data_IF_758487949049
#
_entry.id   IF_758487949049
#
_cell.length_a   1.000
_cell.length_b   1.000
_cell.length_c   1.000
_cell.angle_alpha   90.00
_cell.angle_beta   90.00
_cell.angle_gamma   90.00
#
_symmetry.space_group_name_H-M   'P 1'
#
loop_
_entity.id
_entity.type
_entity.pdbx_description
1 polymer ?
#
# COMPACT_ATOMS: atom_id res chain seq x y z
N UNK A 1 -32.15 -13.13 12.39
CA UNK A 1 -31.43 -11.52 12.08
C UNK A 1 -30.52 -11.01 12.75
N UNK A 2 -30.40 -11.67 14.10
CA UNK A 2 -29.16 -10.95 15.05
C UNK A 2 -27.94 -11.77 14.99
N UNK A 3 -27.76 -12.65 14.35
CA UNK A 3 -26.31 -13.47 14.49
C UNK A 3 -25.27 -13.32 13.06
N UNK A 4 -25.82 -12.52 12.03
CA UNK A 4 -24.98 -11.81 10.85
C UNK A 4 -24.56 -10.78 11.44
N UNK A 5 -24.72 -9.73 13.07
CA UNK A 5 -23.90 -8.60 13.36
C UNK A 5 -23.05 -8.69 14.17
N UNK A 6 -22.91 -9.78 15.03
CA UNK A 6 -21.90 -10.30 15.68
C UNK A 6 -19.91 -10.90 15.13
N UNK A 7 -20.45 -11.08 13.92
CA UNK A 7 -18.87 -12.14 13.21
C UNK A 7 -18.36 -11.17 12.62
N UNK A 8 -18.41 -9.57 12.18
CA UNK A 8 -17.17 -8.47 12.34
C UNK A 8 -16.51 -7.87 13.04
N UNK A 9 -15.94 -8.94 14.14
CA UNK A 9 -14.97 -8.75 15.09
C UNK A 9 -13.77 -7.48 13.71
N UNK A 10 -13.69 -6.20 14.27
CA UNK A 10 -12.84 -5.81 13.14
C UNK A 10 -11.10 -5.80 14.25
N UNK A 11 -10.52 -6.28 13.52
CA UNK A 11 -8.72 -6.41 13.91
C UNK A 11 -8.77 -5.13 14.90
N UNK A 12 -8.19 -5.39 16.38
CA UNK A 12 -8.20 -4.74 17.33
C UNK A 12 -6.88 -3.65 17.06
N UNK A 13 -7.02 -2.56 17.10
CA UNK A 13 -5.94 -1.55 16.86
C UNK A 13 -5.50 -1.18 18.35
N UNK A 14 -4.54 -1.28 18.53
CA UNK A 14 -3.70 -1.27 20.29
C UNK A 14 -2.83 0.42 19.71
N UNK A 15 -3.06 1.33 20.92
CA UNK A 15 -1.66 2.18 20.82
C UNK A 15 -0.55 2.37 21.85
N UNK A 16 0.79 2.46 21.57
CA UNK A 16 1.87 2.43 22.50
C UNK A 16 1.56 3.79 23.12
N UNK A 17 1.94 3.96 24.53
CA UNK A 17 1.64 5.36 25.09
C UNK A 17 3.36 5.59 24.83
N UNK A 18 2.96 7.20 24.23
CA UNK A 18 4.25 7.52 23.93
C UNK A 18 4.43 9.05 24.09
N UNK A 19 5.41 9.97 24.07
CA UNK A 19 5.30 11.35 25.17
C UNK A 19 4.45 12.34 23.55
N UNK A 20 5.05 11.70 22.21
CA UNK A 20 4.65 12.18 21.23
C UNK A 20 3.12 11.85 20.83
N UNK A 21 2.30 10.66 21.35
CA UNK A 21 0.80 10.16 21.03
C UNK A 21 0.12 11.24 22.39
N UNK A 22 -0.18 12.59 21.76
CA UNK A 22 -0.91 13.10 22.76
C UNK A 22 -2.11 12.70 22.46
N UNK A 23 -3.52 12.76 22.93
CA UNK A 23 -5.07 12.57 23.67
C UNK A 23 -5.58 12.57 22.13
N UNK A 24 -5.23 13.82 21.55
CA UNK A 24 -6.37 14.40 20.34
C UNK A 24 -5.28 13.42 18.72
N UNK A 25 -4.48 13.11 18.88
CA UNK A 25 -3.51 12.62 17.66
C UNK A 25 -3.54 11.10 18.03
N UNK A 26 -3.87 10.67 19.15
CA UNK A 26 -4.95 9.48 19.46
C UNK A 26 -6.31 9.19 18.84
N UNK A 27 -6.73 10.39 18.94
CA UNK A 27 -8.58 10.02 18.26
C UNK A 27 -8.05 10.27 17.31
N UNK A 28 -7.81 10.75 16.39
CA UNK A 28 -7.35 11.32 14.76
C UNK A 28 -6.93 9.95 14.41
N UNK A 29 -6.23 9.43 14.36
CA UNK A 29 -5.49 8.31 14.37
C UNK A 29 -6.58 7.28 14.36
N UNK A 30 -6.51 6.59 15.50
CA UNK A 30 -7.93 5.65 15.87
C UNK A 30 -9.19 6.21 14.60
N UNK A 31 -9.93 7.07 14.44
CA UNK A 31 -10.84 7.39 13.61
C UNK A 31 -10.81 7.17 12.40
N UNK A 32 -9.40 7.93 11.93
CA UNK A 32 -8.96 7.52 10.33
C UNK A 32 -8.88 5.92 10.06
N UNK A 33 -8.33 5.50 10.64
CA UNK A 33 -7.68 4.03 11.07
C UNK A 33 -8.78 3.21 10.79
N UNK A 34 -9.62 3.43 11.88
CA UNK A 34 -10.78 2.72 12.05
C UNK A 34 -11.91 2.77 10.31
N UNK A 35 -11.33 3.98 10.10
CA UNK A 35 -12.50 4.19 8.85
C UNK A 35 -11.74 3.45 6.88
N UNK A 36 -10.39 3.55 7.33
CA UNK A 36 -9.50 3.00 6.37
C UNK A 36 -10.09 1.13 6.36
N UNK A 37 -9.89 1.01 7.75
CA UNK A 37 -10.19 -0.78 8.07
C UNK A 37 -11.49 -1.40 7.76
N UNK A 38 -12.49 -0.64 7.47
CA UNK A 38 -13.46 -0.91 6.69
C UNK A 38 -13.21 -0.84 5.45
N UNK A 39 -12.76 -0.15 4.84
CA UNK A 39 -12.47 0.07 3.38
C UNK A 39 -12.14 -1.33 2.98
N UNK A 40 -11.20 -1.72 3.82
CA UNK A 40 -10.17 -3.36 3.51
C UNK A 40 -10.48 -4.26 3.59
N UNK A 41 -11.76 -4.37 4.82
CA UNK A 41 -12.20 -5.30 4.79
C UNK A 41 -14.11 -5.66 3.86
N UNK A 42 -14.25 -4.58 3.69
CA UNK A 42 -15.11 -4.49 2.21
C UNK A 42 -14.37 -5.31 0.73
N UNK A 43 -13.07 -5.30 0.53
CA UNK A 43 -12.47 -5.98 -0.08
C UNK A 43 -11.98 -7.33 -0.35
N UNK A 44 -12.15 -7.72 1.26
CA UNK A 44 -11.86 -8.69 2.04
C UNK A 44 -11.01 -9.12 2.86
N UNK A 45 -10.35 -7.94 3.13
CA UNK A 45 -9.46 -8.45 4.79
C UNK A 45 -10.19 -8.94 5.43
N UNK A 46 -9.47 -9.77 6.65
CA UNK A 46 -10.54 -10.26 7.72
C UNK A 46 -10.10 -10.02 8.93
N UNK A 47 -9.16 -9.12 8.93
CA UNK A 47 -8.24 -9.40 10.18
C UNK A 47 -7.55 -9.83 10.58
N UNK A 48 -6.51 -10.06 11.80
CA UNK A 48 -5.51 -10.78 12.29
C UNK A 48 -6.21 -11.40 13.94
N UNK A 49 -5.77 -11.97 14.16
CA UNK A 49 -5.44 -12.36 15.41
C UNK A 49 -4.03 -12.13 16.60
N UNK A 50 -4.71 -11.23 17.28
CA UNK A 50 -3.88 -10.24 18.36
C UNK A 50 -4.09 -9.07 17.89
N UNK A 51 -4.11 -8.20 16.77
CA UNK A 51 -4.46 -6.84 16.39
C UNK A 51 -3.22 -6.53 16.29
N UNK A 52 -3.33 -4.82 15.71
CA UNK A 52 -1.75 -4.16 15.33
C UNK A 52 -1.41 -3.36 16.33
N UNK A 53 -0.05 -2.85 16.84
CA UNK A 53 -0.09 -1.32 17.50
C UNK A 53 0.53 -0.36 17.14
N UNK A 54 0.44 0.63 17.08
CA UNK A 54 0.42 1.57 16.82
C UNK A 54 1.72 2.67 17.82
N UNK A 55 2.51 3.12 17.01
CA UNK A 55 3.63 3.67 18.17
C UNK A 55 3.96 5.03 17.29
N UNK A 56 4.06 5.90 17.99
CA UNK A 56 4.33 7.01 17.65
C UNK A 56 5.96 8.23 18.15
N UNK A 57 6.72 7.66 17.44
CA UNK A 57 7.92 7.97 18.16
C UNK A 57 8.44 9.26 18.03
N UNK A 58 8.79 10.06 19.58
CA UNK A 58 9.52 11.21 19.31
C UNK A 58 10.35 11.80 18.64
N UNK A 59 11.45 10.66 18.30
CA UNK A 59 12.88 10.85 17.50
C UNK A 59 13.15 10.26 16.50
N UNK A 60 13.73 10.71 15.52
CA UNK A 60 14.15 10.17 14.31
C UNK A 60 14.41 8.84 14.65
N UNK A 61 14.10 7.48 13.90
CA UNK A 61 14.44 6.26 13.16
C UNK A 61 15.80 5.67 12.75
N UNK A 62 16.31 5.23 12.53
CA UNK A 62 17.04 4.65 11.92
C UNK A 62 16.98 3.71 10.50
N UNK A 63 15.71 2.97 10.83
CA UNK A 63 14.83 2.66 10.03
C UNK A 63 14.01 3.11 8.68
N UNK A 64 13.53 4.11 9.19
CA UNK A 64 12.76 5.04 8.42
C UNK A 64 11.86 5.93 9.02
N UNK A 65 11.03 7.04 8.40
CA UNK A 65 10.14 7.55 8.79
C UNK A 65 8.81 6.94 9.50
N UNK A 66 8.45 5.83 8.63
CA UNK A 66 7.35 4.87 9.23
C UNK A 66 7.78 3.58 8.44
N UNK A 67 7.26 2.65 9.41
CA UNK A 67 7.69 1.24 9.10
C UNK A 67 6.68 0.26 9.98
N UNK A 68 6.26 -1.10 9.40
CA UNK A 68 5.29 -1.70 9.94
C UNK A 68 6.56 -3.09 10.36
N UNK A 69 6.54 -3.62 11.49
CA UNK A 69 7.30 -4.68 11.94
C UNK A 69 6.53 -5.25 13.29
N UNK A 70 6.86 -6.53 13.78
CA UNK A 70 6.71 -7.33 14.41
C UNK A 70 5.76 -6.95 15.36
N UNK A 71 4.26 -6.94 14.93
CA UNK A 71 3.09 -6.40 14.43
C UNK A 71 2.85 -5.32 15.14
N UNK A 72 3.91 -4.21 14.53
CA UNK A 72 3.53 -2.85 15.61
C UNK A 72 4.01 -1.62 14.15
N UNK A 73 3.48 -0.97 13.97
CA UNK A 73 3.49 0.42 12.92
C UNK A 73 3.76 1.07 13.75
N UNK A 74 5.31 1.80 13.59
CA UNK A 74 6.12 3.14 13.82
C UNK A 74 5.90 4.01 13.37
N UNK A 75 6.03 4.96 13.69
CA UNK A 75 5.59 6.18 12.90
C UNK A 75 6.32 7.69 14.10
N UNK A 76 7.25 8.10 13.00
CA UNK A 76 8.37 9.24 13.67
C UNK A 76 7.09 10.06 13.97
N UNK A 77 7.02 11.16 14.81
CA UNK A 77 6.23 12.05 15.22
C UNK A 77 5.85 13.09 14.37
N UNK A 78 6.90 13.37 13.68
CA UNK A 78 7.08 14.33 12.31
C UNK A 78 6.22 14.26 10.66
N UNK A 79 6.04 12.78 11.08
CA UNK A 79 5.02 12.21 9.99
C UNK A 79 3.49 11.42 10.08
N UNK A 80 3.14 11.73 11.55
CA UNK A 80 2.31 11.34 12.30
C UNK A 80 1.09 11.90 12.17
N UNK A 81 0.70 13.17 11.78
CA UNK A 81 -0.20 13.63 11.32
C UNK A 81 -0.83 13.55 10.06
N UNK A 82 0.04 13.17 9.03
CA UNK A 82 -0.18 12.59 7.56
C UNK A 82 -0.98 11.51 7.32
N UNK A 83 -2.16 10.74 7.65
CA UNK A 83 -2.83 9.86 7.44
C UNK A 83 -2.24 8.90 7.08
N UNK A 84 -1.67 9.22 5.44
CA UNK A 84 -1.59 8.55 4.10
C UNK A 84 -0.06 7.80 4.48
N UNK A 85 0.72 7.85 5.42
CA UNK A 85 1.67 7.73 6.29
C UNK A 85 0.89 5.91 7.16
N UNK A 86 0.16 7.01 7.80
CA UNK A 86 -0.35 5.45 8.58
C UNK A 86 -1.25 4.42 7.84
N UNK A 87 -1.90 4.78 6.95
CA UNK A 87 -2.52 3.77 5.97
C UNK A 87 -1.91 3.00 5.43
N UNK A 88 -0.65 3.40 4.59
CA UNK A 88 0.17 2.64 3.98
C UNK A 88 1.01 1.99 4.96
N UNK A 89 1.78 1.84 6.12
CA UNK A 89 1.92 1.01 6.81
C UNK A 89 1.21 -0.01 6.91
N UNK A 90 -0.17 0.33 7.68
CA UNK A 90 -1.34 -0.78 8.08
C UNK A 90 -1.52 -1.54 6.23
N UNK A 91 -1.93 -0.87 5.29
CA UNK A 91 -1.22 -1.62 3.79
C UNK A 91 -0.62 -2.67 3.92
N UNK A 92 0.74 -2.56 4.37
CA UNK A 92 1.53 -3.61 4.64
C UNK A 92 1.86 -4.74 5.43
N UNK A 93 0.94 -4.28 6.90
CA UNK A 93 0.37 -4.83 7.92
C UNK A 93 -0.66 -6.23 7.48
N UNK A 94 -1.66 -5.48 6.21
CA UNK A 94 -2.73 -6.59 5.79
C UNK A 94 -2.40 -7.07 4.90
N UNK A 95 -1.33 -6.66 3.81
CA UNK A 95 -1.32 -7.50 3.02
C UNK A 95 0.10 -8.99 3.53
N UNK A 96 1.24 -8.09 4.25
CA UNK A 96 2.04 -9.44 4.69
C UNK A 96 1.31 -10.64 5.77
N UNK A 97 0.32 -10.19 6.40
CA UNK A 97 -0.65 -10.86 7.29
C UNK A 97 -1.72 -12.06 6.18
N UNK A 98 -2.22 -11.19 4.94
CA UNK A 98 -3.08 -11.99 4.11
C UNK A 98 -2.65 -12.72 2.87
N UNK A 99 -1.25 -12.56 2.73
CA UNK A 99 -0.47 -13.49 2.22
C UNK A 99 -0.15 -14.88 2.43
N UNK A 100 -0.25 -16.01 1.82
CA UNK A 100 -0.56 -17.21 2.33
C UNK A 100 1.20 -18.02 1.97
N UNK A 101 2.21 -17.75 3.08
CA UNK A 101 3.24 -18.41 3.62
C UNK A 101 4.18 -16.69 3.54
N UNK A 102 5.42 -17.01 3.84
CA UNK A 102 6.43 -16.30 3.76
C UNK A 102 6.99 -15.75 2.56
N UNK A 103 6.27 -14.41 1.78
CA UNK A 103 6.58 -13.34 0.86
C UNK A 103 8.20 -13.35 0.91
N UNK A 104 8.88 -14.03 -0.76
CA UNK A 104 10.13 -13.65 -0.64
C UNK A 104 10.50 -12.50 -0.68
N UNK A 105 11.73 -11.63 -0.47
CA UNK A 105 11.89 -9.94 -1.16
C UNK A 105 11.12 -9.71 -2.36
N UNK A 106 11.17 -10.40 -3.36
CA UNK A 106 11.08 -10.36 -4.76
C UNK A 106 10.09 -9.60 -5.05
N UNK A 107 8.92 -9.65 -3.84
CA UNK A 107 7.59 -9.00 -3.97
C UNK A 107 7.27 -8.20 -3.21
N UNK A 108 8.58 -7.52 -2.83
CA UNK A 108 8.79 -6.22 -2.17
C UNK A 108 8.18 -4.62 -3.01
N UNK A 109 8.42 -4.88 -4.00
CA UNK A 109 7.98 -4.19 -5.13
C UNK A 109 6.72 -3.86 -5.25
N UNK A 110 5.74 -5.00 -5.34
CA UNK A 110 4.53 -4.88 -5.51
C UNK A 110 3.79 -4.82 -4.24
N UNK A 111 3.96 -5.55 -3.39
CA UNK A 111 3.47 -4.78 -1.57
C UNK A 111 3.28 -3.57 -1.53
N UNK A 112 4.67 -2.99 -1.89
CA UNK A 112 5.15 -1.68 -1.78
C UNK A 112 4.06 -0.49 -2.74
N UNK A 113 4.31 -0.79 -4.04
CA UNK A 113 3.02 -0.42 -4.99
C UNK A 113 1.53 -0.44 -4.21
N UNK A 114 0.79 -1.73 -3.75
CA UNK A 114 -0.28 -1.88 -3.48
C UNK A 114 -0.07 -1.04 -1.89
N UNK A 115 0.67 -1.07 -1.33
CA UNK A 115 0.53 0.06 0.14
C UNK A 115 -0.01 1.44 -0.41
N UNK A 116 1.06 1.60 -1.27
CA UNK A 116 1.04 2.89 -1.52
C UNK A 116 -0.78 3.30 -2.41
N UNK A 117 -1.03 2.60 -3.30
CA UNK A 117 -2.39 2.34 -4.24
C UNK A 117 -3.25 2.70 -2.88
N UNK A 118 -3.59 1.49 -2.27
CA UNK A 118 -4.56 1.19 -1.15
C UNK A 118 -5.06 2.70 -0.21
N UNK A 119 -3.84 3.00 0.00
CA UNK A 119 -3.93 4.53 0.86
C UNK A 119 -4.74 5.55 -0.44
N UNK A 120 -4.00 5.60 -1.57
CA UNK A 120 -4.30 6.91 -2.35
C UNK A 120 -5.93 6.59 -2.82
N UNK A 121 -6.27 5.25 -2.94
CA UNK A 121 -7.45 4.74 -3.48
C UNK A 121 -8.58 5.31 -2.71
N UNK A 122 -8.13 4.69 -1.01
CA UNK A 122 -9.32 5.30 -0.09
C UNK A 122 -9.61 6.69 0.13
N UNK A 123 -7.97 7.76 -0.30
CA UNK A 123 -8.67 9.29 -0.25
C UNK A 123 -9.14 9.88 -1.79
N UNK A 124 -8.96 8.68 -2.35
CA UNK A 124 -9.10 9.07 -4.03
C UNK A 124 -8.55 10.11 -4.71
N UNK A 125 -6.71 10.17 -4.27
CA UNK A 125 -6.14 11.23 -4.35
C UNK A 125 -4.81 9.87 -5.14
N UNK A 126 -4.30 10.13 -6.06
CA UNK A 126 -3.15 9.68 -6.54
C UNK A 126 -1.64 10.32 -5.75
N UNK A 127 -1.60 11.45 -5.35
CA UNK A 127 -0.95 11.96 -4.57
C UNK A 127 -0.47 11.20 -2.81
N UNK A 128 0.40 10.86 -2.74
CA UNK A 128 1.19 10.10 -1.49
C UNK A 128 1.35 11.22 -0.72
N UNK A 129 1.24 11.12 0.51
CA UNK A 129 2.05 11.82 1.58
C UNK A 129 2.03 13.34 1.16
N UNK A 130 1.40 14.28 0.99
CA UNK A 130 1.62 15.04 0.66
C UNK A 130 1.77 16.36 1.62
N UNK A 131 1.61 16.35 3.07
CA UNK A 131 1.75 16.91 4.15
C UNK A 131 3.27 16.15 5.01
N UNK A 132 3.86 15.19 4.44
CA UNK A 132 5.25 14.52 5.10
C UNK A 132 6.32 14.92 4.11
N UNK A 133 6.15 15.93 2.70
CA UNK A 133 7.25 16.05 1.90
C UNK A 133 8.61 17.07 2.03
N UNK A 134 7.76 18.29 3.42
CA UNK A 134 8.58 18.92 4.15
C UNK A 134 9.57 18.27 5.44
N UNK A 135 9.01 17.22 5.88
CA UNK A 135 9.17 16.50 6.68
C UNK A 135 10.59 15.51 6.39
N UNK A 136 9.89 14.99 5.62
CA UNK A 136 10.50 13.43 5.07
C UNK A 136 12.12 14.60 3.92
N UNK A 137 12.00 15.56 3.35
CA UNK A 137 13.26 16.41 3.15
C UNK A 137 13.99 16.95 3.77
N UNK A 138 13.43 17.53 5.04
CA UNK A 138 14.76 17.70 6.82
C UNK A 138 15.10 16.61 6.61
N UNK A 139 14.44 15.50 6.92
CA UNK A 139 15.22 13.69 7.20
C UNK A 139 16.13 13.37 6.63
N UNK A 140 16.06 13.61 4.78
CA UNK A 140 16.93 13.10 4.22
C UNK A 140 17.87 13.91 3.68
N UNK A 141 18.02 15.34 4.11
CA UNK A 141 19.42 16.28 3.85
C UNK A 141 18.86 17.08 2.48
N UNK A 142 19.61 18.13 2.37
CA UNK A 142 19.08 19.22 1.43
C UNK A 142 19.29 18.86 0.04
N UNK A 143 20.71 17.62 -0.19
CA UNK A 143 20.84 16.91 -1.44
C UNK A 143 19.42 16.39 -2.17
N UNK A 144 18.89 15.64 -1.20
CA UNK A 144 17.69 14.91 -2.02
C UNK A 144 16.33 16.06 -1.52
N UNK A 145 16.05 16.89 -0.88
CA UNK A 145 15.07 17.68 -0.34
C UNK A 145 14.59 18.07 -1.65
N UNK A 146 15.00 18.21 -2.91
CA UNK A 146 14.28 19.29 -4.09
C UNK A 146 13.17 18.83 -4.95
N UNK A 147 13.88 17.25 -4.99
CA UNK A 147 12.94 16.12 -5.97
C UNK A 147 11.27 16.49 -5.11
N UNK A 148 11.23 15.72 -4.12
CA UNK A 148 10.33 15.96 -3.03
C UNK A 148 9.78 17.07 -2.95
N UNK A 149 10.37 17.90 -2.66
CA UNK A 149 9.74 19.60 -2.83
C UNK A 149 8.95 19.94 -3.84
N UNK A 150 9.34 19.77 -5.09
CA UNK A 150 9.08 20.25 -6.35
C UNK A 150 7.92 19.16 -7.01
N UNK A 151 8.08 17.68 -6.32
CA UNK A 151 7.07 16.42 -6.85
C UNK A 151 5.66 17.04 -6.19
N UNK A 152 5.78 18.06 -4.72
CA UNK A 152 4.62 18.14 -4.01
C UNK A 152 4.09 17.00 -3.20
N UNK A 153 4.21 15.35 -3.34
CA UNK A 153 4.19 14.57 -2.83
C UNK A 153 5.72 13.83 -2.68
N UNK A 154 5.43 12.18 -1.72
CA UNK A 154 6.68 11.37 -1.39
C UNK A 154 6.55 10.15 -2.53
N UNK A 155 5.34 9.89 -2.98
CA UNK A 155 4.82 9.30 -4.42
C UNK A 155 3.89 10.19 -5.31
N UNK A 156 4.03 9.68 -6.69
CA UNK A 156 2.35 9.91 -7.43
C UNK A 156 1.95 9.21 -8.19
N UNK A 157 0.92 8.24 -7.83
CA UNK A 157 0.32 7.04 -8.52
C UNK A 157 0.23 7.28 -10.17
N UNK A 158 -0.31 9.11 -10.23
CA UNK A 158 -0.62 9.62 -11.75
C UNK A 158 1.18 9.91 -12.36
N UNK A 159 1.55 8.48 -12.39
CA UNK A 159 2.84 8.97 -13.48
C UNK A 159 2.71 7.58 -14.66
N UNK A 160 3.69 8.34 -15.42
CA UNK A 160 4.41 7.44 -17.23
C UNK A 160 4.73 6.38 -16.46
N UNK A 161 5.74 6.14 -15.59
CA UNK A 161 6.74 4.68 -15.10
C UNK A 161 6.62 3.89 -15.60
N UNK A 162 7.83 3.18 -16.22
CA UNK A 162 7.43 1.50 -16.76
C UNK A 162 8.79 0.58 -16.16
N UNK A 163 7.59 -0.50 -15.99
CA UNK A 163 8.67 -1.98 -15.88
C UNK A 163 10.06 -1.33 -16.45
N UNK A 164 10.49 -1.05 -17.40
CA UNK A 164 11.78 -0.83 -17.37
C UNK A 164 12.54 0.07 -16.24
N UNK A 165 11.88 0.89 -15.60
CA UNK A 165 12.69 1.69 -14.39
C UNK A 165 12.76 0.86 -12.98
N UNK A 166 12.59 -0.63 -12.95
CA UNK A 166 12.81 -1.54 -11.97
C UNK A 166 13.96 -2.01 -12.29
N UNK A 167 14.75 -1.79 -13.02
CA UNK A 167 16.08 -2.22 -13.21
C UNK A 167 17.24 -0.99 -13.12
N UNK A 168 17.14 0.35 -12.55
CA UNK A 168 17.51 1.65 -12.43
C UNK A 168 18.53 1.35 -11.32
N UNK A 169 17.84 0.69 -10.26
CA UNK A 169 18.64 0.91 -8.87
C UNK A 169 18.39 0.04 -7.69
N UNK A 170 19.54 -1.16 -7.39
CA UNK A 170 19.22 -2.02 -6.40
C UNK A 170 19.60 -1.71 -4.90
N UNK A 171 19.43 0.00 -5.16
CA UNK A 171 19.43 0.40 -3.91
C UNK A 171 18.24 1.09 -3.28
N UNK A 172 17.28 1.74 -4.59
CA UNK A 172 16.35 2.16 -4.38
C UNK A 172 14.96 0.76 -4.26
N UNK A 173 15.11 0.37 -3.08
CA UNK A 173 13.71 -0.85 -3.04
C UNK A 173 12.14 -0.21 -3.01
N UNK A 174 12.04 0.71 -3.01
CA UNK A 174 10.91 0.94 -2.05
C UNK A 174 10.56 2.04 -3.53
N UNK A 175 11.04 3.41 -3.52
CA UNK A 175 10.63 4.51 -4.35
C UNK A 175 9.84 4.06 -5.80
N UNK A 176 10.81 4.35 -6.56
CA UNK A 176 10.93 3.41 -7.97
C UNK A 176 9.49 2.31 -8.27
N UNK A 177 9.89 1.28 -7.21
CA UNK A 177 8.87 -0.09 -7.39
C UNK A 177 7.42 0.36 -6.96
N UNK A 178 7.01 1.19 -5.98
CA UNK A 178 6.27 1.50 -5.15
C UNK A 178 5.22 2.62 -6.78
N UNK A 179 6.06 3.74 -7.24
CA UNK A 179 5.89 4.24 -8.35
C UNK A 179 5.36 2.95 -9.69
N UNK A 180 6.06 2.57 -9.80
CA UNK A 180 5.92 1.39 -11.35
C UNK A 180 4.80 0.70 -10.88
N UNK A 181 4.68 0.21 -10.30
CA UNK A 181 3.70 -0.88 -9.46
C UNK A 181 1.68 0.26 -9.22
N UNK A 182 2.35 0.90 -7.91
CA UNK A 182 1.52 2.24 -7.66
C UNK A 182 0.65 2.43 -9.06
N UNK A 183 1.65 3.34 -10.06
CA UNK A 183 0.99 4.02 -10.94
C UNK A 183 -0.15 2.79 -12.01
N UNK A 184 0.78 1.86 -12.17
CA UNK A 184 0.00 0.49 -13.08
C UNK A 184 -1.26 0.59 -12.29
N UNK A 185 -1.77 0.12 -10.83
CA UNK A 185 -2.18 0.27 -10.24
C UNK A 185 -3.77 1.20 -10.25
N UNK A 186 -3.08 2.35 -10.20
CA UNK A 186 -3.93 3.39 -10.45
C UNK A 186 -4.45 3.58 -11.78
N UNK A 187 -3.78 3.26 -12.53
CA UNK A 187 -4.53 3.69 -14.30
C UNK A 187 -5.43 2.23 -14.42
N UNK A 188 -5.41 1.13 -13.87
CA UNK A 188 -6.56 0.20 -13.41
C UNK A 188 -7.59 0.88 -12.71
N UNK A 189 -7.41 1.66 -11.70
CA UNK A 189 -8.83 2.08 -11.33
C UNK A 189 -9.43 3.70 -11.92
N UNK A 190 -8.35 4.08 -12.77
CA UNK A 190 -9.52 5.10 -13.79
C UNK A 190 -9.61 4.31 -14.70
N UNK A 191 -9.72 3.51 -15.17
CA UNK A 191 -10.27 2.59 -16.27
C UNK A 191 -11.32 1.59 -15.96
N UNK A 192 -11.42 1.16 -14.50
CA UNK A 192 -12.12 -0.36 -14.65
C UNK A 192 -13.08 0.33 -13.35
N UNK A 193 -12.94 1.45 -12.83
CA UNK A 193 -14.02 1.71 -11.59
C UNK A 193 -12.46 1.49 -9.86
N UNK A 194 -13.12 2.08 -9.05
CA UNK A 194 -12.35 2.04 -7.57
C UNK A 194 -12.67 0.77 -7.05
N UNK A 195 -13.85 0.04 -7.07
CA UNK A 195 -14.40 -0.81 -6.33
C UNK A 195 -13.88 -2.05 -6.71
N UNK A 196 -14.09 -2.22 -7.92
CA UNK A 196 -13.73 -3.44 -8.85
C UNK A 196 -12.10 -3.50 -8.63
N UNK A 197 -11.09 -2.59 -8.76
CA UNK A 197 -9.86 -2.43 -8.73
C UNK A 197 -9.76 -2.95 -7.84
N UNK A 198 -10.01 -2.45 -6.18
CA UNK A 198 -9.70 -2.35 -4.88
C UNK A 198 -9.60 -3.72 -4.46
N UNK A 199 -10.78 -4.65 -4.93
CA UNK A 199 -11.24 -5.96 -5.03
C UNK A 199 -10.19 -7.27 -5.78
N UNK A 200 -10.22 -6.91 -7.19
CA UNK A 200 -9.46 -7.32 -7.78
C UNK A 200 -7.87 -7.46 -7.31
N UNK A 201 -7.26 -6.52 -7.30
CA UNK A 201 -5.80 -6.22 -6.54
C UNK A 201 -5.40 -6.96 -5.07
N UNK A 202 -6.53 -7.07 -4.65
CA UNK A 202 -6.44 -7.68 -3.49
C UNK A 202 -6.59 -9.13 -3.38
N UNK A 203 -7.33 -9.52 -4.07
CA UNK A 203 -7.58 -11.19 -4.14
C UNK A 203 -6.65 -11.50 -5.15
N UNK A 204 -6.05 -10.61 -5.83
CA UNK A 204 -5.10 -10.91 -6.51
C UNK A 204 -3.64 -11.23 -5.77
N UNK A 205 -3.64 -9.99 -4.75
CA UNK A 205 -1.94 -10.06 -3.60
C UNK A 205 -2.32 -11.76 -2.87
N UNK A 206 -3.39 -11.98 -2.22
CA UNK A 206 -4.17 -13.40 -1.55
C UNK A 206 -3.77 -14.59 -2.35
N UNK A 207 -3.88 -14.52 -4.01
CA UNK A 207 -3.78 -15.56 -4.20
C UNK A 207 -2.30 -16.08 -4.81
N UNK A 208 -1.34 -15.10 -4.45
CA UNK A 208 -0.05 -15.38 -4.99
C UNK A 208 0.42 -16.82 -4.03
N UNK A 209 1.29 -17.55 -4.26
CA UNK A 209 2.07 -18.19 -3.59
C UNK A 209 3.68 -17.97 -3.90
N UNK A 210 4.49 -18.52 -3.56
CA UNK A 210 5.95 -18.31 -3.22
C UNK A 210 6.75 -19.45 -4.51
N UNK A 211 5.88 -20.45 -4.24
CA UNK A 211 5.99 -21.91 -5.41
C UNK A 211 6.23 -21.54 -6.61
N UNK A 212 5.25 -20.66 -7.20
CA UNK A 212 4.85 -20.05 -7.97
C UNK A 212 5.66 -19.04 -9.15
N UNK A 213 6.62 -18.43 -8.16
CA UNK A 213 7.67 -17.60 -8.90
C UNK A 213 8.61 -17.86 -9.99
N UNK A 214 8.58 -18.01 -10.85
CA UNK A 214 8.77 -18.96 -11.94
C UNK A 214 8.90 -17.46 -12.93
N UNK A 215 10.16 -16.93 -13.16
CA UNK A 215 10.47 -16.44 -14.22
C UNK A 215 10.73 -14.63 -13.93
N UNK A 216 9.91 -13.95 -15.11
CA UNK A 216 9.50 -12.63 -14.91
C UNK A 216 8.44 -12.48 -14.12
N UNK A 217 8.88 -11.77 -12.60
CA UNK A 217 7.65 -11.09 -11.90
C UNK A 217 6.47 -10.51 -12.48
N UNK A 218 6.64 -9.21 -12.86
CA UNK A 218 5.91 -8.54 -13.76
C UNK A 218 4.52 -9.15 -14.76
N UNK A 219 4.98 -10.64 -15.22
CA UNK A 219 4.67 -11.22 -16.42
C UNK A 219 3.97 -12.34 -15.47
N UNK A 220 5.06 -12.65 -14.32
CA UNK A 220 3.82 -13.80 -12.93
C UNK A 220 2.36 -12.83 -12.41
N UNK A 221 2.67 -11.65 -11.71
CA UNK A 221 2.10 -10.80 -11.20
C UNK A 221 0.57 -10.94 -12.19
N UNK A 222 1.01 -10.40 -13.59
CA UNK A 222 -0.30 -9.66 -14.68
C UNK A 222 -1.14 -11.30 -14.86
N UNK A 223 -0.13 -12.16 -14.93
CA UNK A 223 -1.17 -13.69 -15.42
C UNK A 223 -1.91 -13.76 -14.44
N UNK A 224 -1.94 -14.29 -13.24
CA UNK A 224 -2.38 -14.28 -11.91
C UNK A 224 -3.82 -13.42 -11.65
N UNK A 225 -3.31 -11.94 -12.16
CA UNK A 225 -4.23 -10.85 -11.95
C UNK A 225 -5.33 -11.04 -13.37
N UNK A 226 -5.16 -11.76 -14.24
CA UNK A 226 -6.01 -12.21 -15.41
C UNK A 226 -7.02 -13.39 -14.80
N UNK A 227 -6.45 -14.04 -14.07
CA UNK A 227 -7.14 -15.43 -13.67
C UNK A 227 -8.14 -14.72 -12.41
N UNK A 228 -7.95 -14.18 -11.40
CA UNK A 228 -8.74 -13.70 -10.56
C UNK A 228 -9.55 -12.57 -11.32
N UNK A 229 -9.35 -11.57 -12.14
CA UNK A 229 -10.39 -11.29 -13.05
C UNK A 229 -11.43 -12.39 -13.55
N UNK A 230 -11.02 -12.69 -14.18
CA UNK A 230 -11.80 -13.90 -14.97
C UNK A 230 -12.89 -14.96 -13.75
N UNK A 231 -12.21 -14.96 -12.26
CA UNK A 231 -13.40 -15.36 -11.07
C UNK A 231 -14.04 -14.77 -10.66
N UNK A 232 -13.76 -12.82 -10.65
CA UNK A 232 -14.91 -12.04 -10.53
C UNK A 232 -15.82 -11.65 -11.84
N UNK A 233 -15.68 -12.90 -12.98
CA UNK A 233 -16.74 -12.26 -13.81
C UNK A 233 -16.45 -11.31 -14.76
N UNK A 234 -15.10 -10.55 -14.53
CA UNK A 234 -14.68 -9.44 -15.25
C UNK A 234 -14.13 -9.68 -16.84
N UNK A 235 -14.64 -10.78 -17.28
CA UNK A 235 -14.14 -10.60 -19.09
C UNK A 235 -14.38 -9.16 -19.90
N UNK A 236 -15.11 -8.25 -19.25
CA UNK A 236 -15.19 -7.18 -20.32
C UNK A 236 -13.68 -6.28 -19.98
N UNK A 237 -13.43 -6.36 -18.84
CA UNK A 237 -12.28 -5.92 -18.67
C UNK A 237 -10.88 -6.48 -19.19
N UNK A 238 -10.75 -7.53 -19.31
CA UNK A 238 -9.39 -8.18 -19.88
C UNK A 238 -8.40 -7.22 -20.68
N UNK A 239 -9.35 -6.51 -21.98
CA UNK A 239 -8.68 -5.60 -22.47
C UNK A 239 -8.19 -4.68 -22.20
N UNK A 240 -8.59 -4.03 -21.16
CA UNK A 240 -8.36 -2.98 -20.79
C UNK A 240 -7.00 -3.24 -19.43
N UNK A 241 -7.14 -4.05 -19.08
CA UNK A 241 -5.68 -4.59 -18.02
C UNK A 241 -4.94 -4.86 -19.27
N UNK A 242 -4.94 -5.65 -20.60
CA UNK A 242 -3.75 -6.13 -21.12
C UNK A 242 -3.48 -4.58 -21.73
N UNK A 243 -3.95 -3.63 -22.26
CA UNK A 243 -3.57 -2.07 -22.73
C UNK A 243 -2.73 -1.38 -21.74
N UNK A 244 -3.64 -1.65 -20.66
CA UNK A 244 -2.72 -0.90 -19.40
C UNK A 244 -1.11 -1.32 -19.24
N UNK A 245 -0.89 -2.70 -18.99
CA UNK A 245 0.14 -3.69 -19.14
C UNK A 245 1.10 -3.19 -20.26
N UNK A 246 0.85 -3.36 -21.24
CA UNK A 246 1.64 -3.09 -22.07
C UNK A 246 1.90 -1.84 -22.72
N UNK A 247 0.83 -0.49 -22.23
CA UNK A 247 1.27 0.41 -22.09
C UNK A 247 2.40 0.85 -21.03
N UNK A 248 2.44 0.10 -20.38
CA UNK A 248 3.47 0.30 -18.87
C UNK A 248 4.87 -0.49 -19.14
N UNK A 249 4.66 -0.71 -20.46
CA UNK A 249 6.23 -1.74 -21.21
C UNK A 249 6.37 -3.35 -20.84
N UNK A 250 5.53 -4.04 -20.53
CA UNK A 250 5.16 -5.17 -19.64
C UNK A 250 5.32 -6.05 -21.52
N UNK A 251 6.71 -6.72 -21.54
CA UNK A 251 6.11 -7.88 -22.78
C UNK A 251 5.47 -9.10 -22.18
N UNK A 252 4.21 -9.16 -23.15
CA UNK A 252 3.13 -10.18 -22.50
C UNK A 252 3.42 -11.78 -23.51
#
# INVERSE_FOLDING_TARGET
VLSAKVNQISEKIGFVPTAALTPDLKNQLESSLSQFQRHLQEIGYKGTEGGVKISVNPQKDKVGPAYYMDGTIKVEAAFATDTDILFREYSHHVLITSARGNFADEFRGIESGLASYFSCSFNGDPAFGEKSVTALSNREGKENSSEFIAKGSIHNLKNDRKFSDLKINPLDTYYIPAEVWGGVFWDMRESLDQEYTDKLLFQTWQSLQRKDVKGDLPVYFYKRLLEVNKSLGGENQLNQIREIFQRRGLSL
#
